data_IF_399269121699
#
_entry.id   IF_399269121699
#
_cell.length_a   1.000
_cell.length_b   1.000
_cell.length_c   1.000
_cell.angle_alpha   90.00
_cell.angle_beta   90.00
_cell.angle_gamma   90.00
#
_symmetry.space_group_name_H-M   'P 1'
#
loop_
_entity.id
_entity.type
_entity.pdbx_description
1 polymer ?
#
# COMPACT_ATOMS: atom_id res chain seq x y z
N UNK A 1 43.59 -1.47 13.75
CA UNK A 1 43.49 -0.19 13.03
C UNK A 1 43.31 -0.08 11.52
N UNK A 2 42.63 -0.37 10.87
CA UNK A 2 41.03 -0.33 10.74
C UNK A 2 40.41 0.37 9.90
N UNK A 3 40.23 -0.03 8.52
CA UNK A 3 39.44 0.58 7.42
C UNK A 3 38.59 -0.14 6.80
N UNK A 4 37.54 -0.94 7.41
CA UNK A 4 36.67 -1.72 6.38
C UNK A 4 35.58 -0.52 5.66
N UNK A 5 35.63 -0.55 5.24
CA UNK A 5 34.97 0.74 4.33
C UNK A 5 33.44 -0.26 3.74
N UNK A 6 32.35 0.32 4.83
CA UNK A 6 31.32 0.36 4.66
C UNK A 6 30.53 0.64 3.09
N UNK A 7 30.67 -0.60 2.34
CA UNK A 7 29.50 -0.14 0.88
C UNK A 7 28.22 -0.33 1.62
N UNK A 8 27.53 1.23 1.26
CA UNK A 8 26.30 1.26 1.57
C UNK A 8 26.09 0.86 0.24
N UNK A 9 25.36 -0.30 0.08
CA UNK A 9 24.39 -0.22 -1.39
C UNK A 9 23.19 0.32 -1.51
N UNK A 10 23.84 1.10 -2.47
CA UNK A 10 22.65 2.02 -3.36
C UNK A 10 21.42 1.08 -3.37
N UNK A 11 20.83 1.15 -2.63
CA UNK A 11 19.18 0.58 -2.77
C UNK A 11 18.46 0.76 -3.86
N UNK A 12 18.36 0.11 -4.97
CA UNK A 12 17.66 0.46 -6.46
C UNK A 12 16.65 0.17 -6.06
N UNK A 13 15.51 1.51 -6.19
CA UNK A 13 14.21 1.76 -6.18
C UNK A 13 13.51 1.19 -7.70
N UNK A 14 13.10 -0.19 -7.48
CA UNK A 14 12.70 -1.20 -8.34
C UNK A 14 11.56 -0.94 -8.14
N UNK A 15 11.01 -0.24 -9.74
CA UNK A 15 9.61 -0.24 -10.28
C UNK A 15 8.78 -1.55 -10.03
N UNK A 16 8.11 -1.75 -9.20
CA UNK A 16 7.12 -3.14 -8.53
C UNK A 16 5.55 -2.97 -9.15
N UNK A 17 5.69 -3.80 -9.54
CA UNK A 17 3.98 -4.30 -10.34
C UNK A 17 2.99 -4.60 -9.03
N UNK A 18 1.80 -4.33 -9.16
CA UNK A 18 1.01 -4.55 -8.22
C UNK A 18 0.66 -6.71 -8.75
N UNK A 19 0.88 -7.42 -9.70
CA UNK A 19 1.23 -8.39 -9.88
C UNK A 19 2.08 -9.21 -9.01
N UNK A 20 3.66 -8.07 -9.32
CA UNK A 20 4.68 -9.16 -8.42
C UNK A 20 4.74 -8.81 -7.28
N UNK A 21 3.63 -7.59 -6.79
CA UNK A 21 3.70 -7.59 -5.28
C UNK A 21 2.64 -8.92 -4.44
N UNK A 22 1.13 -8.90 -5.50
CA UNK A 22 0.67 -10.26 -5.07
C UNK A 22 1.75 -11.62 -5.01
N UNK A 23 2.36 -11.90 -5.71
CA UNK A 23 3.08 -12.73 -5.97
C UNK A 23 4.24 -12.91 -5.16
N UNK A 24 4.68 -11.85 -4.32
CA UNK A 24 5.44 -11.82 -2.62
C UNK A 24 4.91 -12.11 -1.73
N UNK A 25 3.77 -11.44 -1.78
CA UNK A 25 2.60 -11.65 -0.49
C UNK A 25 2.14 -13.19 -0.63
N UNK A 26 2.11 -13.35 -2.07
CA UNK A 26 1.73 -15.35 -2.17
C UNK A 26 2.86 -16.46 -1.27
N UNK A 27 4.34 -16.01 -1.89
CA UNK A 27 5.27 -16.73 -1.32
C UNK A 27 5.54 -16.51 -0.03
N UNK A 28 5.32 -15.07 0.89
CA UNK A 28 5.12 -14.86 1.92
C UNK A 28 4.70 -15.75 2.72
N UNK A 29 3.42 -15.92 2.16
CA UNK A 29 2.50 -16.53 2.97
C UNK A 29 2.37 -17.88 3.09
N UNK A 30 2.81 -18.65 2.15
CA UNK A 30 3.08 -19.84 1.86
C UNK A 30 4.56 -20.24 2.90
N UNK A 31 5.46 -19.35 3.05
CA UNK A 31 6.44 -19.89 3.62
C UNK A 31 6.26 -19.75 5.48
N UNK A 32 5.26 -19.52 5.51
CA UNK A 32 4.22 -19.67 7.27
C UNK A 32 3.25 -20.15 7.17
N UNK A 33 2.98 -20.75 6.19
CA UNK A 33 1.67 -21.61 6.56
C UNK A 33 0.35 -20.80 6.82
N UNK A 34 0.54 -19.39 6.34
CA UNK A 34 -0.12 -18.46 6.59
C UNK A 34 -1.63 -18.74 5.74
N UNK A 35 -1.52 -18.96 4.71
CA UNK A 35 -3.07 -19.44 3.41
C UNK A 35 -4.04 -19.84 4.50
N UNK A 36 -3.84 -20.75 5.08
CA UNK A 36 -5.25 -20.90 5.73
C UNK A 36 -6.09 -19.91 6.66
N UNK A 37 -5.00 -19.11 7.19
CA UNK A 37 -5.90 -17.47 7.46
C UNK A 37 -6.58 -16.64 6.58
N UNK A 38 -6.05 -16.65 5.28
CA UNK A 38 -6.18 -15.64 3.83
C UNK A 38 -7.44 -16.15 3.70
N UNK A 39 -8.69 -16.13 4.45
CA UNK A 39 -9.77 -16.09 3.69
C UNK A 39 -10.32 -14.46 2.98
N UNK A 40 -11.00 -14.11 2.03
CA UNK A 40 -11.32 -12.83 1.79
C UNK A 40 -12.21 -11.92 2.81
N UNK A 41 -12.89 -12.91 4.17
CA UNK A 41 -13.15 -11.68 4.81
C UNK A 41 -12.52 -11.24 6.00
N UNK A 42 -11.32 -12.44 6.32
CA UNK A 42 -10.02 -12.25 7.24
C UNK A 42 -9.19 -10.94 6.81
N UNK A 43 -8.98 -10.80 5.36
CA UNK A 43 -8.12 -10.05 4.97
C UNK A 43 -8.76 -8.95 4.77
N UNK A 44 -10.17 -9.12 4.40
CA UNK A 44 -10.87 -7.40 4.54
C UNK A 44 -10.85 -6.74 6.31
N UNK A 45 -11.13 -7.41 6.70
CA UNK A 45 -11.58 -6.98 8.69
C UNK A 45 -9.94 -6.57 8.89
N UNK A 46 -8.54 -7.85 8.48
CA UNK A 46 -7.38 -6.62 8.37
C UNK A 46 -6.80 -5.59 7.91
N UNK A 47 -7.72 -5.17 6.68
CA UNK A 47 -7.02 -4.18 5.89
C UNK A 47 -8.44 -3.20 6.93
N UNK A 48 -9.44 -3.17 7.53
CA UNK A 48 -9.98 -2.14 7.86
C UNK A 48 -9.42 -1.80 9.41
N UNK A 49 -8.19 -2.74 9.95
CA UNK A 49 -7.56 -2.56 10.81
C UNK A 49 -6.65 -1.47 10.53
N UNK A 50 -5.71 -1.86 9.33
CA UNK A 50 -4.69 -0.84 9.05
C UNK A 50 -5.34 0.59 8.62
N UNK A 51 -6.34 0.51 7.87
CA UNK A 51 -7.27 1.96 7.65
C UNK A 51 -7.44 2.69 9.07
N UNK A 52 -7.69 1.89 10.07
CA UNK A 52 -7.88 2.64 11.74
C UNK A 52 -6.88 2.95 11.89
N UNK A 53 -5.32 2.02 11.59
CA UNK A 53 -4.00 2.90 12.25
C UNK A 53 -3.64 3.56 10.95
N UNK A 54 -3.82 3.90 10.19
CA UNK A 54 -3.72 5.12 9.42
C UNK A 54 -4.61 6.51 9.52
N UNK A 55 -5.72 5.76 9.84
CA UNK A 55 -6.87 6.83 10.55
C UNK A 55 -6.12 8.06 11.78
N UNK A 56 -5.88 7.31 12.68
CA UNK A 56 -4.76 7.44 14.04
C UNK A 56 -3.77 8.74 13.65
N UNK A 57 -2.76 8.23 12.78
CA UNK A 57 -2.06 9.23 12.35
C UNK A 57 -2.51 11.06 12.07
N UNK A 58 -3.61 11.38 11.75
CA UNK A 58 -4.19 12.22 11.06
C UNK A 58 -5.25 12.65 12.42
N UNK A 59 -5.97 11.52 12.93
CA UNK A 59 -7.13 12.10 14.16
C UNK A 59 -7.24 13.53 14.53
N UNK A 60 -6.04 13.88 15.01
CA UNK A 60 -5.71 15.03 15.90
C UNK A 60 -4.89 16.51 14.71
N UNK A 61 -4.61 16.07 13.57
CA UNK A 61 -3.93 17.46 12.72
C UNK A 61 -4.43 18.17 12.18
N UNK A 62 -5.57 18.12 12.49
CA UNK A 62 -6.97 19.46 11.56
C UNK A 62 -6.86 19.32 10.05
N UNK A 63 -7.14 20.38 9.58
CA UNK A 63 -5.90 20.34 7.97
C UNK A 63 -4.98 20.06 7.90
N UNK A 64 -4.90 19.05 6.46
CA UNK A 64 -2.93 18.60 6.34
C UNK A 64 -2.75 19.13 4.66
N UNK A 65 -2.07 20.19 4.92
CA UNK A 65 -1.10 20.46 3.99
C UNK A 65 -0.53 19.63 2.88
N UNK A 66 -0.81 19.79 1.48
CA UNK A 66 -0.27 18.99 0.52
C UNK A 66 1.14 18.76 0.56
N UNK A 67 1.75 17.52 0.75
CA UNK A 67 2.99 17.49 0.66
C UNK A 67 3.55 17.22 2.43
N UNK A 68 2.92 17.07 3.21
CA UNK A 68 3.24 17.18 4.47
C UNK A 68 4.39 18.28 5.08
N UNK A 69 4.46 19.50 4.80
CA UNK A 69 5.65 20.42 4.86
C UNK A 69 6.10 20.41 6.16
N UNK A 70 5.23 20.22 7.01
CA UNK A 70 5.29 20.38 8.77
C UNK A 70 5.61 19.26 8.97
N UNK A 71 5.91 17.91 8.81
CA UNK A 71 5.88 16.89 9.78
C UNK A 71 7.46 16.47 9.52
N UNK A 72 7.48 15.76 10.62
CA UNK A 72 8.66 15.41 10.65
C UNK A 72 8.78 14.03 10.16
N UNK A 73 10.36 13.48 9.25
CA UNK A 73 10.67 12.61 8.85
C UNK A 73 9.67 10.96 9.74
N UNK A 74 10.03 11.42 10.58
CA UNK A 74 9.31 9.77 11.57
C UNK A 74 7.71 9.72 11.53
N UNK A 75 7.18 10.92 10.89
CA UNK A 75 5.88 10.82 10.98
C UNK A 75 5.78 10.29 9.21
N UNK A 76 6.26 11.09 8.25
CA UNK A 76 6.48 10.47 7.11
C UNK A 76 6.96 9.12 7.08
N UNK A 77 7.49 8.34 7.92
CA UNK A 77 7.89 7.35 7.89
C UNK A 77 6.71 6.38 8.06
N UNK A 78 6.55 6.73 9.36
CA UNK A 78 5.12 6.15 10.14
C UNK A 78 3.71 6.06 9.10
N UNK A 79 3.52 7.48 8.46
CA UNK A 79 2.58 7.12 7.07
C UNK A 79 2.65 6.11 6.27
N UNK A 80 4.11 5.92 5.81
CA UNK A 80 4.82 5.24 4.78
C UNK A 80 4.15 3.79 5.15
N UNK A 81 4.40 3.00 6.31
CA UNK A 81 4.29 2.03 6.81
C UNK A 81 2.73 1.92 6.62
N UNK A 82 1.95 2.82 7.15
CA UNK A 82 0.80 2.49 7.41
C UNK A 82 -0.24 2.01 6.22
N UNK A 83 0.41 3.63 5.17
CA UNK A 83 -0.43 3.28 3.64
C UNK A 83 0.12 2.02 2.95
N UNK A 84 1.51 1.11 3.17
CA UNK A 84 1.84 -0.21 2.87
C UNK A 84 0.75 -1.07 3.00
N UNK A 85 0.57 -1.56 4.46
CA UNK A 85 -0.13 -2.06 5.30
C UNK A 85 -1.50 -2.48 4.43
N UNK A 86 -2.07 -1.08 4.21
CA UNK A 86 -3.44 -1.01 3.71
C UNK A 86 -3.40 -1.24 2.37
N UNK A 87 -1.97 -0.77 1.47
CA UNK A 87 -1.70 -1.81 -0.09
C UNK A 87 -1.65 -3.21 -0.11
N UNK A 88 -0.98 -3.89 0.94
CA UNK A 88 -0.66 -5.05 0.53
C UNK A 88 -1.50 -5.74 1.04
N UNK A 89 -2.63 -5.64 2.33
CA UNK A 89 -3.80 -6.62 2.46
C UNK A 89 -4.88 -6.16 0.87
N UNK A 90 -5.05 -5.07 0.44
CA UNK A 90 -5.81 -4.78 -0.75
C UNK A 90 -5.45 -5.42 -2.20
N UNK A 91 -4.00 -5.88 -1.90
CA UNK A 91 -3.69 -6.72 -2.94
C UNK A 91 -3.83 -8.12 -3.21
N UNK A 92 -3.42 -8.54 -1.24
CA UNK A 92 -3.65 -9.86 -1.35
C UNK A 92 -5.31 -9.82 -1.84
N UNK A 93 -5.81 -9.45 -1.12
CA UNK A 93 -7.27 -9.75 -0.91
C UNK A 93 -7.63 -9.86 -2.51
N UNK A 94 -7.60 -8.84 -3.62
CA UNK A 94 -7.15 -9.25 -4.94
C UNK A 94 -7.32 -10.17 -5.72
N UNK A 95 -5.83 -10.90 -5.30
CA UNK A 95 -5.43 -12.03 -5.53
C UNK A 95 -6.33 -13.37 -5.38
N UNK A 96 -6.49 -13.02 -3.84
CA UNK A 96 -7.48 -14.25 -3.61
C UNK A 96 -9.12 -14.36 -4.21
N UNK A 97 -9.27 -12.95 -4.29
CA UNK A 97 -10.38 -12.80 -5.21
C UNK A 97 -10.31 -13.40 -6.47
N UNK A 98 -9.26 -13.18 -7.42
CA UNK A 98 -9.22 -13.58 -8.42
C UNK A 98 -9.50 -12.31 -9.41
N UNK A 99 -9.00 -11.54 -8.82
CA UNK A 99 -9.35 -9.79 -9.89
C UNK A 99 -8.06 -9.41 -9.57
N UNK A 100 -7.71 -9.32 -11.24
CA UNK A 100 -6.40 -8.24 -11.61
C UNK A 100 -6.82 -6.89 -10.84
N UNK A 101 -6.27 -6.05 -10.10
CA UNK A 101 -6.60 -4.85 -9.45
C UNK A 101 -6.02 -3.84 -10.37
N UNK A 102 -5.08 -4.11 -11.03
CA UNK A 102 -4.50 -2.81 -11.48
C UNK A 102 -5.23 -2.73 -13.38
N UNK A 103 -5.91 -3.55 -13.81
CA UNK A 103 -6.84 -3.75 -14.82
C UNK A 103 -8.21 -2.88 -14.06
N UNK A 104 -8.50 -3.56 -13.51
CA UNK A 104 -10.27 -2.95 -12.70
C UNK A 104 -10.26 -1.35 -12.29
N UNK A 105 -8.87 -1.00 -11.93
CA UNK A 105 -8.55 -0.03 -11.47
C UNK A 105 -8.39 1.19 -12.69
N UNK A 106 -7.87 0.93 -13.60
CA UNK A 106 -7.87 1.58 -14.79
C UNK A 106 -9.40 1.53 -15.20
N UNK A 107 -9.75 0.82 -15.49
CA UNK A 107 -11.06 0.53 -16.09
C UNK A 107 -12.01 1.65 -15.37
N UNK A 108 -11.86 1.95 -14.11
CA UNK A 108 -12.67 2.30 -12.96
C UNK A 108 -12.55 3.67 -13.53
N UNK A 109 -11.05 4.41 -13.47
CA UNK A 109 -10.85 6.07 -14.01
C UNK A 109 -11.58 5.85 -15.13
N UNK A 110 -11.26 5.25 -16.16
CA UNK A 110 -12.03 5.75 -17.21
C UNK A 110 -14.12 5.75 -17.39
N UNK A 111 -14.34 5.02 -16.05
CA UNK A 111 -15.57 4.84 -15.89
C UNK A 111 -16.28 6.48 -15.15
N UNK A 112 -14.87 6.45 -14.17
CA UNK A 112 -15.03 8.14 -13.20
C UNK A 112 -14.87 9.07 -14.35
N UNK A 113 -13.98 9.51 -15.44
CA UNK A 113 -13.89 10.38 -16.43
C UNK A 113 -14.77 10.55 -17.04
N UNK A 114 -16.16 9.13 -17.52
CA UNK A 114 -17.37 9.78 -17.98
C UNK A 114 -17.96 10.20 -17.12
N UNK A 115 -18.20 9.85 -16.04
CA UNK A 115 -19.16 10.21 -15.10
C UNK A 115 -18.83 11.95 -14.71
N UNK A 116 -17.61 11.82 -14.23
CA UNK A 116 -17.48 13.44 -14.25
C UNK A 116 -16.48 13.70 -15.33
N UNK A 117 -17.02 14.52 -16.12
CA UNK A 117 -16.03 15.11 -17.33
C UNK A 117 -15.35 16.42 -16.60
N UNK A 118 -13.87 16.90 -17.07
CA UNK A 118 -13.64 17.74 -16.49
C UNK A 118 -14.68 19.56 -17.44
N UNK A 119 -14.67 19.99 -16.35
CA UNK A 119 -15.23 21.70 -17.07
C UNK A 119 -14.30 22.21 -17.89
N UNK A 120 -15.38 21.88 -18.99
CA UNK A 120 -14.65 22.81 -20.37
C UNK A 120 -15.06 24.61 -19.80
N UNK A 121 -13.78 25.47 -19.63
CA UNK A 121 -13.98 26.69 -19.30
C UNK A 121 -13.59 27.46 -20.88
#
# INVERSE_FOLDING_TARGET
MGEGGEEIAEEKVMDISLKDLAKKLEDFAKARDWEKYHSPRNLLLAMVGEVGELSEIFQWKGEVDKGLPNWEESDKEHLGEELSDVLLYLVRLADICGIDLGDVATKKIIKNSIKYPPKIC
#
